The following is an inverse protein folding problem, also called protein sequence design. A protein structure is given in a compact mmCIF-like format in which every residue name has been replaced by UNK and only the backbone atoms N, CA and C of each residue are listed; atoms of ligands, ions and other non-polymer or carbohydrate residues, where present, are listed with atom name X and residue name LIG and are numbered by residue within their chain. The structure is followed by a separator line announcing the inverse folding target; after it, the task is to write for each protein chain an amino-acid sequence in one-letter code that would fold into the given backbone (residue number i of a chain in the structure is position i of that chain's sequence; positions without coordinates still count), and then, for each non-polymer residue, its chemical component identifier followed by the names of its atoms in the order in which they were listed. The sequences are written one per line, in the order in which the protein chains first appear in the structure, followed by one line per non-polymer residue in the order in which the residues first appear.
data_IF_618527918123
#
_entry.id   IF_618527918123
#
_cell.length_a   1.000
_cell.length_b   1.000
_cell.length_c   1.000
_cell.angle_alpha   90.00
_cell.angle_beta   90.00
_cell.angle_gamma   90.00
#
_symmetry.space_group_name_H-M   'P 1'
#
loop_
_entity.id
_entity.type
_entity.pdbx_description
1 polymer ?
#
# COMPACT_ATOMS: atom_id res chain seq x y z
N UNK A 1 3.11 4.52 -12.47
CA UNK A 1 4.53 3.71 -12.14
C UNK A 1 3.80 2.85 -11.62
N UNK A 2 3.23 2.75 -10.61
CA UNK A 2 2.64 1.05 -9.75
C UNK A 2 2.07 0.69 -10.97
N UNK A 3 1.47 0.74 -11.43
CA UNK A 3 0.36 -0.25 -12.83
C UNK A 3 1.41 -0.46 -13.57
N UNK A 4 2.39 0.07 -13.81
CA UNK A 4 3.86 -0.11 -15.00
C UNK A 4 4.66 -1.55 -14.40
N UNK A 5 4.76 -1.10 -12.84
CA UNK A 5 5.95 -2.34 -11.99
C UNK A 5 4.67 -3.58 -12.12
N UNK A 6 3.67 -3.40 -12.14
CA UNK A 6 2.82 -4.43 -12.05
C UNK A 6 2.97 -5.53 -13.13
N UNK A 7 2.40 -4.96 -14.88
CA UNK A 7 2.84 -5.25 -15.84
C UNK A 7 3.98 -6.06 -15.90
N UNK A 8 5.28 -5.40 -15.07
CA UNK A 8 6.26 -5.62 -15.85
C UNK A 8 7.19 -7.24 -14.65
N UNK A 9 6.66 -7.28 -14.19
CA UNK A 9 6.72 -8.49 -13.07
C UNK A 9 5.37 -9.44 -12.98
N UNK A 10 5.16 -10.20 -14.27
CA UNK A 10 3.43 -11.40 -14.41
C UNK A 10 3.57 -11.92 -13.30
N UNK A 11 5.02 -12.80 -13.22
CA UNK A 11 5.07 -13.75 -12.13
C UNK A 11 4.64 -13.06 -10.65
N UNK A 12 4.44 -12.01 -10.04
CA UNK A 12 4.41 -11.39 -8.93
C UNK A 12 2.98 -11.98 -8.23
N UNK A 13 2.65 -12.96 -7.30
CA UNK A 13 1.25 -13.59 -7.01
C UNK A 13 0.74 -12.11 -5.92
N UNK A 14 1.86 -11.22 -5.33
CA UNK A 14 1.05 -10.18 -4.65
C UNK A 14 1.91 -8.76 -4.40
N UNK A 15 1.56 -7.67 -4.19
CA UNK A 15 2.04 -6.25 -3.90
C UNK A 15 1.96 -6.05 -2.51
N UNK A 16 2.64 -5.69 -2.23
CA UNK A 16 2.50 -4.71 -0.74
C UNK A 16 3.33 -3.40 -0.87
N UNK A 17 2.42 -2.47 -0.16
CA UNK A 17 2.97 -1.06 0.34
C UNK A 17 2.94 -0.76 1.37
N UNK A 18 4.13 -0.02 1.60
CA UNK A 18 4.16 0.50 3.28
C UNK A 18 3.58 1.92 2.87
N UNK A 19 2.96 2.83 3.64
CA UNK A 19 2.67 4.25 3.80
C UNK A 19 2.64 4.90 4.97
N UNK A 20 2.34 6.09 5.47
CA UNK A 20 2.23 6.98 6.12
C UNK A 20 0.61 7.17 6.19
N UNK A 21 -0.26 6.60 7.31
CA UNK A 21 -1.83 6.43 7.47
C UNK A 21 -1.93 8.30 7.38
N UNK A 22 -1.39 9.36 7.91
CA UNK A 22 -1.88 10.61 7.90
C UNK A 22 -1.39 11.31 6.10
N UNK A 23 -0.79 10.51 5.40
CA UNK A 23 -0.94 11.03 4.21
C UNK A 23 -1.94 10.07 3.42
N UNK A 24 -3.28 10.71 4.24
CA UNK A 24 -4.51 10.12 3.15
C UNK A 24 -4.46 10.40 1.79
N UNK A 25 -4.31 11.46 0.81
CA UNK A 25 -4.00 11.11 -0.62
C UNK A 25 -3.57 9.88 -1.28
N UNK A 26 -2.64 8.72 -0.40
CA UNK A 26 -1.38 7.97 -0.40
C UNK A 26 -2.97 7.02 -0.22
N UNK A 27 -3.34 6.84 0.51
CA UNK A 27 -4.38 6.26 1.40
C UNK A 27 -5.12 5.71 0.32
N UNK A 28 -5.81 6.86 -0.60
CA UNK A 28 -6.92 6.77 -1.18
C UNK A 28 -6.66 6.63 -2.45
N UNK A 29 -5.48 6.78 -2.77
CA UNK A 29 -4.98 6.43 -4.35
C UNK A 29 -4.68 4.82 -4.35
N UNK A 30 -4.45 4.14 -3.19
CA UNK A 30 -4.09 2.42 -2.89
C UNK A 30 -5.39 1.80 -3.11
N UNK A 31 -6.44 2.12 -2.38
CA UNK A 31 -7.94 1.86 -2.16
C UNK A 31 -7.97 1.65 -3.69
N UNK A 32 -8.69 2.88 -4.22
CA UNK A 32 -9.06 2.85 -5.50
C UNK A 32 -7.62 2.03 -6.97
N UNK A 33 -6.62 1.53 -6.36
CA UNK A 33 -6.06 0.52 -6.81
C UNK A 33 -6.23 -0.82 -6.89
N UNK A 34 -7.59 -1.29 -5.70
CA UNK A 34 -7.85 -2.45 -5.26
C UNK A 34 -6.71 -2.69 -4.32
N UNK A 35 -5.93 -1.78 -4.22
CA UNK A 35 -4.64 -2.52 -2.63
C UNK A 35 -5.79 -2.61 -1.41
N UNK A 36 -5.64 -3.78 -0.84
CA UNK A 36 -6.37 -3.85 0.35
C UNK A 36 -5.68 -3.25 2.07
N UNK A 37 -6.01 -2.44 2.82
CA UNK A 37 -5.44 -2.26 3.71
C UNK A 37 -5.18 -3.30 5.06
N UNK A 38 -3.89 -3.78 5.07
CA UNK A 38 -3.95 -4.83 6.07
C UNK A 38 -4.05 -4.12 7.72
N UNK A 39 -4.38 -5.61 8.49
CA UNK A 39 -4.52 -5.39 10.22
C UNK A 39 -2.93 -4.54 10.49
N UNK A 40 -1.54 -4.47 10.00
CA UNK A 40 -0.72 -4.05 10.44
C UNK A 40 -0.72 -2.80 10.63
N UNK A 41 -0.56 -2.25 11.59
CA UNK A 41 -0.16 -0.60 11.60
C UNK A 41 0.57 -0.09 12.93
N UNK A 42 1.85 0.26 12.55
CA UNK A 42 3.05 0.73 13.03
C UNK A 42 3.19 2.00 14.04
N UNK A 43 2.98 2.46 14.93
CA UNK A 43 3.41 4.04 15.10
C UNK A 43 4.83 4.18 15.19
N UNK A 44 5.14 4.79 14.56
CA UNK A 44 6.53 5.23 15.11
C UNK A 44 6.86 6.13 15.80
N UNK A 45 6.15 7.38 15.89
CA UNK A 45 5.66 8.41 16.82
C UNK A 45 4.76 8.83 16.81
N UNK A 46 4.47 9.83 17.82
CA UNK A 46 3.46 10.70 18.03
C UNK A 46 2.57 11.06 16.64
N UNK A 47 3.23 11.28 15.41
CA UNK A 47 2.78 12.00 14.39
C UNK A 47 2.84 11.44 12.99
N UNK A 48 3.18 10.13 14.13
CA UNK A 48 3.93 9.20 12.12
C UNK A 48 3.34 7.52 12.98
N UNK A 49 2.07 7.23 11.96
CA UNK A 49 1.80 6.32 11.59
C UNK A 49 1.76 5.42 10.55
N UNK A 50 2.64 4.26 10.35
CA UNK A 50 3.05 3.48 9.24
C UNK A 50 1.58 2.51 9.24
N UNK A 51 1.75 2.49 7.92
CA UNK A 51 0.01 1.26 7.40
C UNK A 51 0.81 0.76 6.06
N UNK A 52 0.60 -0.43 5.95
CA UNK A 52 0.35 -1.36 4.90
C UNK A 52 -0.51 -1.47 3.75
N UNK A 53 -0.60 -2.06 2.63
CA UNK A 53 -1.32 -2.46 1.51
C UNK A 53 -0.65 -3.65 1.41
N UNK A 54 -2.01 -4.70 0.71
CA UNK A 54 -1.56 -5.78 -0.25
C UNK A 54 -2.41 -5.91 -1.18
N UNK A 55 -2.06 -6.09 -2.27
CA UNK A 55 -3.16 -5.98 -3.76
C UNK A 55 -2.10 -7.90 -3.99
N UNK A 56 -3.47 -8.83 -4.00
CA UNK A 56 -3.15 -10.27 -4.84
C UNK A 56 -3.56 -10.21 -5.91
N UNK A 57 -2.69 -10.86 -7.53
CA UNK A 57 -3.31 -10.66 -8.23
C UNK A 57 -4.39 -11.90 -8.52
#
# INVERSE_FOLDING_TARGET
VLTLIEEMFPEATSWELATILEEEKNCFLYEKMEYKRTEVIKKLNDETTLIYYKKER
#
